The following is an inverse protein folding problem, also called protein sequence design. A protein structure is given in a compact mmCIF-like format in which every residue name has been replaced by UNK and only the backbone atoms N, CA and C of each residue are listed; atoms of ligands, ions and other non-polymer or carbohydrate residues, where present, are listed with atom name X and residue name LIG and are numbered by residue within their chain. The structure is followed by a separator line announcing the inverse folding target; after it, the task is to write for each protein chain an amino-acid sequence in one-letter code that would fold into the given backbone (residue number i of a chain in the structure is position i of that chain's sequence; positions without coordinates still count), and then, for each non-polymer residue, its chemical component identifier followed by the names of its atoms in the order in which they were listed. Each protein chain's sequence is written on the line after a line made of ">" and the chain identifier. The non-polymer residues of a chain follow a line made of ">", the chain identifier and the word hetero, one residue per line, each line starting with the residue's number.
data_IF_047158146198
#
_entry.id   IF_047158146198
#
_cell.length_a   1.000
_cell.length_b   1.000
_cell.length_c   1.000
_cell.angle_alpha   90.00
_cell.angle_beta   90.00
_cell.angle_gamma   90.00
#
_symmetry.space_group_name_H-M   'P 1'
#
loop_
_entity.id
_entity.type
_entity.pdbx_description
1 polymer ?
#
# COMPACT_ATOMS: atom_id res chain seq x y z
N UNK A 1 -20.87 -5.26 -2.27
CA UNK A 1 -20.78 -4.19 -3.22
C UNK A 1 -19.39 -4.04 -3.85
N UNK A 2 -18.53 -3.72 -4.89
CA UNK A 2 -17.28 -3.87 -5.42
C UNK A 2 -16.90 -2.64 -5.78
N UNK A 3 -16.90 -1.33 -5.39
CA UNK A 3 -17.11 -0.58 -6.37
C UNK A 3 -16.33 0.87 -5.98
N UNK A 4 -14.76 0.78 -5.58
CA UNK A 4 -13.83 1.89 -5.32
C UNK A 4 -12.72 1.33 -6.75
N UNK A 5 -12.08 0.14 -6.65
CA UNK A 5 -10.72 -0.09 -7.66
C UNK A 5 -11.38 0.21 -9.19
N UNK A 6 -12.63 0.08 -10.19
CA UNK A 6 -12.42 0.33 -11.21
C UNK A 6 -12.36 1.75 -11.36
N UNK A 7 -12.87 2.64 -10.45
CA UNK A 7 -13.15 3.81 -10.71
C UNK A 7 -11.87 5.11 -11.12
N UNK A 8 -10.73 4.79 -10.65
CA UNK A 8 -9.76 5.62 -10.77
C UNK A 8 -8.70 4.96 -12.37
N UNK A 9 -9.02 4.02 -12.45
CA UNK A 9 -8.64 3.68 -14.19
C UNK A 9 -9.67 4.31 -15.29
N UNK A 10 -10.98 3.87 -14.65
CA UNK A 10 -12.07 4.82 -15.70
C UNK A 10 -11.81 6.28 -15.90
N UNK A 11 -11.66 7.01 -14.71
CA UNK A 11 -11.07 8.34 -14.76
C UNK A 11 -9.58 9.10 -15.36
N UNK A 12 -8.91 7.93 -14.98
CA UNK A 12 -7.34 8.01 -16.14
C UNK A 12 -8.11 7.71 -17.52
N UNK A 13 -8.57 6.78 -17.78
CA UNK A 13 -8.77 6.35 -18.65
C UNK A 13 -9.64 7.78 -19.71
N UNK A 14 -10.56 8.16 -19.08
CA UNK A 14 -11.38 9.15 -18.75
C UNK A 14 -10.57 10.40 -19.49
N UNK A 15 -9.69 10.90 -18.29
CA UNK A 15 -8.88 12.59 -18.61
C UNK A 15 -7.79 12.18 -19.90
N UNK A 16 -6.86 10.58 -20.31
CA UNK A 16 -6.20 10.11 -21.54
C UNK A 16 -7.43 10.60 -22.78
N UNK A 17 -8.39 10.22 -22.96
CA UNK A 17 -9.13 10.36 -23.89
C UNK A 17 -9.46 11.81 -24.23
N UNK A 18 -9.65 13.07 -23.04
CA UNK A 18 -10.11 14.26 -23.01
C UNK A 18 -8.87 14.78 -23.62
N UNK A 19 -7.28 14.76 -23.25
CA UNK A 19 -6.51 15.31 -23.46
C UNK A 19 -5.65 14.82 -25.03
N UNK A 20 -6.38 13.43 -25.69
CA UNK A 20 -6.04 12.99 -26.82
C UNK A 20 -6.75 14.09 -27.88
N UNK A 21 -7.86 14.14 -27.29
CA UNK A 21 -8.71 15.21 -28.13
C UNK A 21 -8.30 16.79 -28.24
N UNK A 22 -7.94 16.90 -27.18
CA UNK A 22 -7.03 17.98 -27.43
C UNK A 22 -5.26 18.19 -28.12
N UNK A 23 -5.28 16.84 -28.19
CA UNK A 23 -3.43 17.05 -29.21
C UNK A 23 -2.74 17.25 -28.10
N UNK A 24 -2.88 17.01 -26.74
CA UNK A 24 -1.91 17.20 -25.29
C UNK A 24 -1.39 15.65 -25.03
N UNK A 25 -0.09 15.30 -25.92
CA UNK A 25 0.45 13.99 -25.99
C UNK A 25 1.08 13.83 -24.60
N UNK A 26 1.80 15.25 -24.39
CA UNK A 26 2.48 14.93 -23.40
C UNK A 26 1.49 14.73 -21.86
N UNK A 27 0.06 14.88 -21.97
CA UNK A 27 -0.58 14.89 -20.55
C UNK A 27 -1.38 12.99 -20.95
N UNK A 28 -1.71 13.03 -22.40
CA UNK A 28 -1.80 11.75 -22.71
C UNK A 28 -1.15 10.78 -22.57
N UNK A 29 0.29 11.27 -22.38
CA UNK A 29 1.31 9.69 -22.16
C UNK A 29 1.50 9.39 -20.51
N UNK A 30 0.88 10.81 -19.79
CA UNK A 30 0.84 10.45 -18.08
C UNK A 30 0.02 10.02 -17.71
N UNK A 31 -1.34 10.05 -18.19
CA UNK A 31 -2.94 9.52 -17.90
C UNK A 31 -2.69 7.69 -18.03
N UNK A 32 -1.88 7.53 -19.55
CA UNK A 32 -1.80 6.16 -20.19
C UNK A 32 -0.97 5.55 -18.62
N UNK A 33 0.33 5.91 -18.55
CA UNK A 33 1.02 5.31 -17.25
C UNK A 33 0.58 5.18 -16.14
N UNK A 34 -0.57 6.40 -15.80
CA UNK A 34 -1.25 6.24 -14.53
C UNK A 34 -1.93 4.97 -14.28
N UNK A 35 -2.90 4.97 -15.27
CA UNK A 35 -3.81 3.79 -15.80
C UNK A 35 -2.93 2.16 -15.63
N UNK A 36 -1.72 2.48 -16.39
CA UNK A 36 -1.23 1.38 -16.87
C UNK A 36 -0.39 0.97 -15.76
N UNK A 37 0.03 1.69 -14.49
CA UNK A 37 0.46 1.66 -13.18
C UNK A 37 -0.33 1.12 -12.57
N UNK A 38 -1.47 1.48 -12.26
CA UNK A 38 -3.21 1.29 -11.16
C UNK A 38 -3.18 0.32 -11.76
N UNK A 39 -3.44 -0.36 -13.03
CA UNK A 39 -3.70 -1.53 -13.64
C UNK A 39 -2.69 -2.64 -13.44
N UNK A 40 -1.09 -2.26 -13.33
CA UNK A 40 0.17 -2.90 -12.98
C UNK A 40 0.15 -3.90 -11.70
N UNK A 41 -0.57 -2.52 -10.92
CA UNK A 41 -0.73 -2.69 -9.37
C UNK A 41 -2.08 -3.48 -8.65
N UNK A 42 -3.16 -3.72 -9.60
CA UNK A 42 -4.21 -4.31 -9.79
C UNK A 42 -4.29 -5.88 -10.46
N UNK A 43 -3.35 -6.02 -11.39
CA UNK A 43 -2.79 -7.09 -11.77
C UNK A 43 -1.60 -7.67 -11.69
N UNK A 44 -0.71 -7.34 -10.96
CA UNK A 44 0.75 -7.53 -10.28
C UNK A 44 0.32 -8.39 -9.14
N UNK A 45 -0.78 -8.93 -8.90
CA UNK A 45 -1.08 -10.25 -8.14
C UNK A 45 -0.91 -11.77 -8.93
N UNK A 46 -0.62 -11.72 -10.08
CA UNK A 46 -0.19 -12.70 -10.89
C UNK A 46 0.56 -14.04 -10.74
N UNK A 47 1.97 -13.08 -11.01
CA UNK A 47 3.22 -13.36 -10.95
C UNK A 47 4.61 -12.31 -10.50
N UNK A 48 4.53 -12.54 -9.45
CA UNK A 48 5.64 -11.73 -8.44
C UNK A 48 7.03 -13.19 -8.68
N UNK A 49 7.29 -13.31 -9.74
CA UNK A 49 8.25 -14.03 -9.89
C UNK A 49 9.48 -13.52 -9.01
N UNK A 50 9.94 -14.08 -7.91
CA UNK A 50 11.38 -14.19 -7.09
C UNK A 50 12.81 -14.24 -7.60
N UNK A 51 12.50 -13.60 -9.15
CA UNK A 51 13.86 -13.88 -9.70
C UNK A 51 14.95 -12.84 -8.64
N UNK A 52 13.68 -11.58 -7.98
CA UNK A 52 14.44 -10.07 -7.67
C UNK A 52 14.33 -10.63 -5.78
N UNK A 53 15.77 -9.84 -5.53
CA UNK A 53 15.77 -9.62 -4.03
C UNK A 53 14.64 -8.85 -3.45
N UNK A 54 13.76 -9.60 -2.41
CA UNK A 54 12.54 -8.82 -1.81
C UNK A 54 13.00 -7.11 -1.70
N UNK A 55 13.62 -6.61 -0.53
CA UNK A 55 14.01 -5.67 -0.30
C UNK A 55 14.05 -4.73 -1.45
N UNK A 56 14.77 -5.45 -2.60
CA UNK A 56 14.96 -4.29 -4.20
C UNK A 56 13.14 -4.40 -4.16
N UNK A 57 12.38 -5.26 -4.34
CA UNK A 57 10.96 -5.29 -4.76
C UNK A 57 10.34 -3.91 -3.87
N UNK A 58 10.50 -3.93 -2.56
CA UNK A 58 10.00 -2.82 -1.59
C UNK A 58 10.82 -1.36 -1.84
N UNK A 59 11.98 -1.30 -2.42
CA UNK A 59 12.57 0.16 -2.75
C UNK A 59 11.85 0.36 -3.81
N UNK A 60 12.20 -0.88 -5.33
CA UNK A 60 11.10 -0.13 -6.48
C UNK A 60 9.61 -0.02 -5.86
N UNK A 61 8.68 -0.28 -5.01
CA UNK A 61 7.64 0.03 -4.76
C UNK A 61 7.73 1.58 -3.80
N UNK A 62 8.45 1.61 -3.13
CA UNK A 62 8.20 3.31 -2.58
C UNK A 62 8.99 3.97 -3.52
N UNK A 63 9.72 4.07 -4.42
CA UNK A 63 10.02 4.80 -5.45
C UNK A 63 9.21 5.04 -6.30
N UNK A 64 8.44 4.41 -6.87
CA UNK A 64 7.62 4.40 -7.87
C UNK A 64 6.03 5.02 -7.01
N UNK A 65 5.85 5.06 -5.89
CA UNK A 65 4.37 5.65 -4.71
C UNK A 65 5.32 7.12 -4.76
N UNK A 66 6.43 7.31 -4.23
CA UNK A 66 6.83 8.75 -3.77
C UNK A 66 6.66 9.47 -5.60
N UNK A 67 7.22 8.83 -6.39
CA UNK A 67 7.29 9.88 -8.28
C UNK A 67 5.58 9.42 -8.69
N UNK A 68 4.55 9.06 -8.32
CA UNK A 68 3.40 8.89 -8.36
C UNK A 68 2.28 9.87 -7.82
N UNK A 69 2.83 9.97 -6.62
CA UNK A 69 1.81 10.57 -5.90
C UNK A 69 2.55 11.49 -4.89
N UNK A 70 3.96 11.91 -5.17
CA UNK A 70 4.59 13.26 -4.24
C UNK A 70 4.71 13.07 -3.07
N UNK A 71 4.44 11.85 -2.36
CA UNK A 71 4.40 11.60 -0.84
C UNK A 71 5.93 10.68 -0.33
N UNK A 72 6.68 11.42 0.43
CA UNK A 72 7.95 10.48 0.79
C UNK A 72 7.96 9.49 1.55
N UNK A 73 8.81 8.56 1.53
CA UNK A 73 8.91 7.26 1.63
C UNK A 73 10.21 7.03 2.88
N UNK A 74 9.80 6.80 3.66
CA UNK A 74 11.28 6.36 5.37
C UNK A 74 11.17 5.30 5.05
N UNK A 75 12.01 4.00 4.48
CA UNK A 75 12.07 3.04 4.54
C UNK A 75 13.55 2.30 5.01
N UNK A 76 13.17 1.95 6.02
CA UNK A 76 14.07 1.36 7.08
C UNK A 76 14.21 -0.52 7.22
N UNK A 77 15.24 -0.88 6.88
CA UNK A 77 15.32 -2.14 7.11
C UNK A 77 16.51 -2.62 7.91
N UNK A 78 16.03 -3.50 8.99
CA UNK A 78 16.69 -3.78 9.69
C UNK A 78 16.34 -4.53 10.59
N UNK A 79 16.13 -6.05 9.73
CA UNK A 79 15.67 -7.39 10.48
C UNK A 79 16.40 -8.46 9.33
N UNK A 80 17.24 -9.44 10.13
CA UNK A 80 17.93 -10.77 9.36
C UNK A 80 16.66 -11.37 9.33
N UNK A 81 15.92 -11.23 10.15
CA UNK A 81 14.62 -12.71 9.79
C UNK A 81 13.99 -12.90 8.37
N UNK A 82 14.08 -11.38 7.55
CA UNK A 82 13.58 -11.61 6.17
C UNK A 82 13.93 -12.28 5.23
N UNK A 83 15.34 -12.84 5.57
CA UNK A 83 15.89 -13.38 4.86
C UNK A 83 15.48 -15.20 4.49
N UNK A 84 14.68 -15.66 5.45
CA UNK A 84 14.47 -16.60 5.93
C UNK A 84 12.85 -16.80 5.90
N UNK A 85 11.78 -15.61 5.13
CA UNK A 85 10.78 -15.65 4.78
C UNK A 85 10.48 -16.49 3.82
N UNK A 86 9.49 -17.74 3.93
CA UNK A 86 8.93 -18.31 2.32
C UNK A 86 8.72 -16.62 1.64
N UNK A 87 8.76 -17.84 0.50
CA UNK A 87 8.20 -16.68 -1.13
C UNK A 87 6.65 -16.45 -0.48
N UNK A 88 6.04 -16.78 -0.73
CA UNK A 88 4.47 -16.89 -0.24
C UNK A 88 4.25 -15.88 0.66
N UNK A 89 5.42 -15.59 2.10
CA UNK A 89 4.72 -14.67 2.67
C UNK A 89 5.63 -13.52 2.16
N UNK A 90 6.55 -13.34 1.41
CA UNK A 90 7.05 -11.74 1.20
C UNK A 90 6.31 -11.69 0.34
N UNK A 91 5.83 -12.54 -0.59
CA UNK A 91 4.54 -11.78 -1.74
C UNK A 91 3.57 -11.15 -0.83
N UNK A 92 2.62 -12.18 0.22
CA UNK A 92 1.55 -11.79 0.92
C UNK A 92 1.83 -9.82 1.55
N UNK A 93 3.27 -9.77 1.70
CA UNK A 93 3.91 -8.80 2.64
C UNK A 93 4.03 -7.96 1.77
N UNK A 94 4.57 -7.74 0.19
CA UNK A 94 4.52 -6.95 -0.67
C UNK A 94 3.05 -6.63 -1.31
N UNK A 95 2.06 -7.08 -0.94
CA UNK A 95 0.71 -6.72 -1.56
C UNK A 95 0.30 -6.43 -0.46
N UNK A 96 0.36 -6.38 1.13
CA UNK A 96 0.23 -5.58 2.39
C UNK A 96 0.61 -4.04 1.86
N UNK A 97 2.26 -4.18 1.54
CA UNK A 97 2.73 -2.82 1.16
C UNK A 97 1.80 -1.96 0.67
N UNK A 98 1.66 -2.69 -0.76
CA UNK A 98 0.55 -2.04 -2.22
C UNK A 98 -0.34 -1.14 -1.36
N UNK A 99 -1.08 -1.88 -0.71
CA UNK A 99 -2.65 -1.93 -0.29
C UNK A 99 -2.61 -0.87 1.12
N UNK A 100 -1.53 -0.78 1.82
CA UNK A 100 -1.43 -0.17 2.68
C UNK A 100 -1.41 1.16 1.81
N UNK A 101 -0.07 1.53 0.84
CA UNK A 101 0.47 3.10 0.13
C UNK A 101 -0.36 3.40 -0.52
N UNK A 102 -1.54 2.49 -1.17
CA UNK A 102 -2.95 2.79 -1.94
C UNK A 102 -4.05 3.40 -1.40
N UNK A 103 -4.28 2.62 0.13
CA UNK A 103 -4.87 3.35 1.24
C UNK A 103 -4.53 4.55 1.81
N UNK A 104 -2.84 5.12 2.06
CA UNK A 104 -2.27 6.39 2.13
C UNK A 104 -2.85 7.25 1.00
N UNK A 105 -1.97 7.03 0.10
CA UNK A 105 -2.77 7.99 -1.01
C UNK A 105 -4.11 8.02 -1.69
N UNK A 106 -4.90 7.74 -1.21
CA UNK A 106 -6.30 8.03 -1.36
C UNK A 106 -6.95 8.22 -0.04
N UNK A 107 -6.62 8.62 1.20
CA UNK A 107 -7.45 8.71 2.18
C UNK A 107 -6.59 9.44 3.34
N UNK A 108 -5.46 9.99 3.44
CA UNK A 108 -4.62 10.49 4.10
C UNK A 108 -4.11 11.78 3.41
N UNK A 109 -4.02 12.98 4.38
CA UNK A 109 -3.63 13.80 4.31
C UNK A 109 -1.85 14.10 4.79
N UNK A 110 -1.40 12.98 4.52
CA UNK A 110 -0.04 12.76 4.95
C UNK A 110 0.86 13.78 4.15
N UNK A 111 1.72 13.29 4.63
CA UNK A 111 3.16 14.32 3.62
C UNK A 111 4.36 13.12 3.39
N UNK A 112 4.69 12.28 4.41
CA UNK A 112 5.28 11.22 4.51
C UNK A 112 4.51 9.74 5.24
N UNK A 113 5.79 8.65 4.87
CA UNK A 113 4.89 7.46 4.98
C UNK A 113 6.46 6.67 5.55
N UNK A 114 6.07 6.40 6.47
CA UNK A 114 7.64 5.45 7.44
C UNK A 114 7.40 3.57 7.01
N UNK A 115 8.10 3.28 6.62
CA UNK A 115 8.55 1.82 6.46
C UNK A 115 9.42 1.10 7.23
N UNK A 116 9.01 -0.09 8.04
CA UNK A 116 10.08 -0.43 8.88
C UNK A 116 9.75 -1.99 8.62
N UNK A 117 10.54 -2.90 8.41
CA UNK A 117 10.91 -3.93 8.68
C UNK A 117 12.12 -4.38 9.90
N UNK A 118 11.62 -5.06 11.05
CA UNK A 118 12.65 -5.29 12.24
C UNK A 118 12.21 -6.18 13.00
N UNK A 119 13.28 -7.19 13.40
CA UNK A 119 13.13 -8.40 13.84
C UNK A 119 13.15 -7.91 15.58
N UNK A 120 11.75 -8.71 16.18
CA UNK A 120 11.48 -8.89 17.34
C UNK A 120 12.41 -10.09 18.05
N UNK A 121 12.01 -10.51 19.28
CA UNK A 121 13.03 -11.51 19.69
C UNK A 121 12.78 -13.10 19.24
N UNK A 122 11.24 -13.22 18.90
CA UNK A 122 10.91 -14.12 18.42
C UNK A 122 9.73 -14.04 16.83
N UNK A 123 9.96 -12.79 16.70
CA UNK A 123 9.19 -12.28 15.51
C UNK A 123 9.40 -11.82 14.49
N UNK A 124 9.25 -11.59 13.46
CA UNK A 124 9.56 -10.58 12.31
C UNK A 124 8.59 -9.42 12.24
N UNK A 125 8.46 -8.43 12.60
CA UNK A 125 7.84 -7.29 12.34
C UNK A 125 8.05 -6.15 10.97
N UNK A 126 6.86 -5.94 10.55
CA UNK A 126 6.31 -5.59 9.44
C UNK A 126 5.19 -4.01 9.66
N UNK A 127 6.11 -2.71 9.89
CA UNK A 127 5.10 -1.79 10.54
C UNK A 127 5.30 -0.33 9.27
N UNK A 128 3.97 0.22 9.18
CA UNK A 128 4.08 0.85 8.22
C UNK A 128 3.49 2.28 8.99
N UNK A 129 3.82 3.56 9.33
CA UNK A 129 2.63 4.25 9.37
C UNK A 129 3.32 5.67 8.37
N UNK A 130 1.32 5.93 8.58
CA UNK A 130 1.52 8.17 7.93
C UNK A 130 1.45 8.77 8.65
N UNK A 131 1.87 9.76 8.37
CA UNK A 131 1.85 10.71 9.61
C UNK A 131 0.67 12.13 9.33
N UNK A 132 -0.16 11.55 9.34
CA UNK A 132 -1.53 12.16 9.17
C UNK A 132 -1.67 13.51 9.99
N UNK A 133 -1.84 14.41 9.00
CA UNK A 133 -2.25 15.79 10.13
C UNK A 133 -3.06 15.87 10.97
N UNK A 134 -3.43 15.48 11.98
CA UNK A 134 -4.11 15.44 12.85
C UNK A 134 -5.88 15.68 12.50
N UNK A 135 -6.63 15.08 12.35
CA UNK A 135 -8.03 15.06 12.02
C UNK A 135 -8.66 16.17 13.05
N UNK A 136 -8.48 17.13 12.55
CA UNK A 136 -9.72 18.33 13.72
C UNK A 136 -11.09 17.83 13.06
N UNK A 137 -11.40 17.39 14.04
CA UNK A 137 -13.11 16.75 14.17
C UNK A 137 -14.15 17.52 14.13
N UNK A 138 -14.10 18.30 13.01
CA UNK A 138 -15.40 18.66 12.56
C UNK A 138 -16.04 18.47 11.03
N UNK A 139 -16.21 17.59 10.85
CA UNK A 139 -17.28 17.01 9.78
C UNK A 139 -18.18 15.68 10.11
N UNK A 140 -19.25 15.73 10.83
CA UNK A 140 -20.25 14.66 11.47
C UNK A 140 -20.44 14.08 10.28
N UNK A 141 -21.18 14.34 9.45
CA UNK A 141 -21.82 13.84 8.38
C UNK A 141 -21.53 12.56 7.15
N UNK A 142 -20.29 12.82 6.83
CA UNK A 142 -19.20 11.81 6.08
C UNK A 142 -19.26 10.56 6.79
N UNK A 143 -18.76 9.73 8.06
CA UNK A 143 -18.73 8.99 8.78
C UNK A 143 -19.32 7.53 8.50
N UNK A 144 -20.65 7.31 7.81
CA UNK A 144 -21.26 6.22 7.07
C UNK A 144 -20.20 5.59 6.19
N UNK A 145 -19.94 6.26 5.27
CA UNK A 145 -19.68 5.64 3.84
C UNK A 145 -17.97 5.10 4.02
N UNK A 146 -17.33 6.66 4.34
CA UNK A 146 -16.09 6.28 4.93
C UNK A 146 -15.61 4.98 5.93
N UNK A 147 -16.18 5.00 6.70
CA UNK A 147 -16.32 3.88 7.65
C UNK A 147 -16.47 2.68 6.56
N UNK A 148 -17.00 2.81 6.02
CA UNK A 148 -17.02 1.39 4.81
C UNK A 148 -16.21 0.94 4.16
N UNK A 149 -15.77 1.89 3.53
CA UNK A 149 -14.39 1.80 2.92
C UNK A 149 -12.96 1.89 3.44
N UNK A 150 -13.30 2.18 5.10
CA UNK A 150 -12.13 1.88 6.13
C UNK A 150 -12.21 0.49 6.02
N UNK A 151 -13.03 -0.25 6.27
CA UNK A 151 -13.13 -1.61 6.75
C UNK A 151 -12.48 -2.75 5.35
N UNK A 152 -12.78 -2.49 4.21
CA UNK A 152 -12.52 -3.21 3.33
C UNK A 152 -10.85 -3.39 2.88
N UNK A 153 -10.24 -2.46 3.09
CA UNK A 153 -9.07 -2.27 2.75
C UNK A 153 -8.59 -3.15 4.34
N UNK A 154 -8.63 -2.61 5.48
CA UNK A 154 -7.98 -3.28 6.42
C UNK A 154 -8.52 -4.82 6.63
N UNK A 155 -9.68 -5.25 5.98
CA UNK A 155 -10.16 -6.93 6.07
C UNK A 155 -9.01 -7.70 5.34
N UNK A 156 -8.81 -7.07 4.03
CA UNK A 156 -7.94 -7.81 3.13
C UNK A 156 -6.39 -7.56 3.86
N UNK A 157 -6.48 -6.65 4.16
CA UNK A 157 -4.54 -6.70 4.97
C UNK A 157 -4.60 -8.25 6.67
N UNK A 158 -5.93 -8.04 7.02
CA UNK A 158 -6.34 -8.87 8.23
C UNK A 158 -5.77 -10.67 7.58
N UNK A 159 -6.50 -10.83 6.54
CA UNK A 159 -6.88 -11.99 5.57
C UNK A 159 -5.35 -12.62 5.57
N UNK A 160 -4.53 -11.04 4.75
CA UNK A 160 -2.97 -11.90 4.24
C UNK A 160 -2.26 -12.13 4.96
N UNK A 161 -2.23 -11.34 6.25
CA UNK A 161 -1.54 -12.41 7.54
C UNK A 161 -2.22 -12.91 8.33
N UNK A 162 -2.74 -13.41 7.90
CA UNK A 162 -3.58 -14.87 8.62
C UNK A 162 -2.89 -15.86 7.62
N UNK A 163 -3.07 -15.36 6.74
CA UNK A 163 -2.33 -16.61 5.54
C UNK A 163 -0.77 -16.73 5.61
N UNK A 164 0.15 -15.74 6.61
CA UNK A 164 1.04 -15.84 6.59
C UNK A 164 1.81 -16.25 8.28
N UNK A 165 0.77 -17.06 8.90
CA UNK A 165 0.75 -17.13 10.38
C UNK A 165 0.40 -15.56 11.44
N UNK A 166 0.81 -14.58 10.56
CA UNK A 166 0.89 -13.53 11.70
C UNK A 166 -0.77 -12.80 11.84
N UNK A 167 -0.07 -11.93 13.07
CA UNK A 167 -1.42 -11.11 13.54
C UNK A 167 -1.28 -9.53 13.36
N UNK A 168 -2.31 -8.53 12.93
CA UNK A 168 -2.47 -7.48 12.43
C UNK A 168 -2.80 -6.14 12.96
N UNK A 169 -1.79 -5.47 14.39
CA UNK A 169 -2.78 -3.90 14.92
C UNK A 169 -2.74 -2.68 14.10
N UNK A 170 -3.96 -1.95 14.66
CA UNK A 170 -4.10 -1.03 13.32
C UNK A 170 -4.59 0.11 14.82
N UNK A 171 -3.20 0.85 14.42
CA UNK A 171 -3.33 2.30 15.83
C UNK A 171 -3.78 3.38 14.88
N UNK A 172 -4.47 4.38 16.05
CA UNK A 172 -4.58 5.72 15.25
C UNK A 172 -4.34 6.91 15.95
N UNK A 173 -2.83 7.21 16.44
CA UNK A 173 -2.65 8.10 17.16
C UNK A 173 -1.48 8.94 16.70
N UNK A 174 -2.20 10.33 16.38
CA UNK A 174 -1.18 11.11 15.29
C UNK A 174 -0.77 11.11 13.81
N UNK A 175 -1.30 10.00 13.98
CA UNK A 175 -1.00 9.02 12.33
C UNK A 175 -2.08 7.60 12.40
N UNK A 176 -1.93 6.75 11.52
CA UNK A 176 -2.19 5.76 11.26
C UNK A 176 -1.08 4.72 10.56
N UNK A 177 -1.08 3.93 11.79
CA UNK A 177 -0.20 2.47 11.68
C UNK A 177 -1.05 1.25 11.58
N UNK A 178 -0.03 0.39 10.62
CA UNK A 178 0.15 -1.22 10.20
C UNK A 178 0.90 -1.49 11.28
N UNK A 179 0.33 -2.56 12.18
CA UNK A 179 1.76 -2.54 12.89
C UNK A 179 1.52 -4.62 12.59
N UNK A 180 2.12 -5.16 11.81
CA UNK A 180 2.24 -6.43 11.47
C UNK A 180 3.47 -7.73 12.07
N UNK A 181 3.03 -8.19 12.89
CA UNK A 181 3.84 -9.15 13.31
C UNK A 181 3.67 -10.65 12.96
N UNK A 182 4.61 -11.18 12.64
CA UNK A 182 4.87 -12.91 12.38
C UNK A 182 5.55 -13.60 12.86
N UNK A 183 5.14 -14.68 13.91
CA UNK A 183 6.05 -14.95 14.91
C UNK A 183 7.26 -16.08 13.61
N UNK A 184 8.28 -16.54 14.16
CA UNK A 184 8.92 -17.87 14.00
C UNK A 184 7.94 -18.87 13.95
N UNK A 185 8.39 -19.49 12.89
CA UNK A 185 7.78 -21.02 13.12
C UNK A 185 8.76 -21.67 14.32
N UNK A 186 7.80 -22.19 15.25
CA UNK A 186 8.48 -23.12 16.41
C UNK A 186 9.17 -24.18 15.72
N UNK A 187 9.99 -24.28 15.82
CA UNK A 187 11.00 -25.77 15.31
C UNK A 187 10.70 -26.64 15.91
#
# INVERSE_FOLDING_TARGET
>A
MWYTKPVRVAQNLAALKIYLEQEDFSKSKFYVNQALNEIRYMIGSGSIAFTKDFEKIVREICIAFEVNFGLKTNLYVASQKIVTLKNTQKTHLIRILQEALSNISRHSDATQVEIKFVDGIDDFRFIICDNRKGFEETEVESKKLKTAVKHYGLTNIKKRVRLIGGNADFINEGGFTIAIIVKDSVR
#
